data_IF_336069336627
#
_entry.id   IF_336069336627
#
_cell.length_a   1.000
_cell.length_b   1.000
_cell.length_c   1.000
_cell.angle_alpha   90.00
_cell.angle_beta   90.00
_cell.angle_gamma   90.00
#
_symmetry.space_group_name_H-M   'P 1'
#
loop_
_entity.id
_entity.type
_entity.pdbx_description
1 polymer ?
#
# COMPACT_ATOMS: atom_id res chain seq x y z
N UNK A 1 -33.85 53.72 -0.12
CA UNK A 1 -34.14 52.41 0.68
C UNK A 1 -33.72 52.02 2.11
N UNK A 2 -34.44 51.92 3.57
CA UNK A 2 -34.43 52.38 4.53
C UNK A 2 -33.16 50.93 5.07
N UNK A 3 -32.76 51.72 6.11
CA UNK A 3 -31.58 50.68 6.99
C UNK A 3 -32.47 49.76 7.64
N UNK A 4 -32.14 47.69 7.82
CA UNK A 4 -33.03 47.45 8.94
C UNK A 4 -32.41 47.37 10.25
N UNK A 5 -33.48 48.08 11.12
CA UNK A 5 -33.51 47.87 12.62
C UNK A 5 -33.14 46.53 13.25
N UNK A 6 -32.30 45.91 14.01
CA UNK A 6 -31.82 45.40 14.86
C UNK A 6 -32.75 45.34 16.09
N UNK A 7 -33.42 44.16 16.57
CA UNK A 7 -34.10 44.48 17.70
C UNK A 7 -33.22 43.85 18.50
N UNK A 8 -33.77 44.62 19.82
CA UNK A 8 -33.21 45.04 21.45
C UNK A 8 -32.61 43.53 21.85
N UNK A 9 -31.82 43.35 22.57
CA UNK A 9 -31.41 41.75 23.87
C UNK A 9 -31.72 42.19 24.80
N UNK A 10 -32.95 42.26 25.16
CA UNK A 10 -33.23 42.61 26.69
C UNK A 10 -35.03 42.33 26.69
N UNK A 11 -35.05 41.04 27.28
CA UNK A 11 -36.41 41.16 28.13
C UNK A 11 -36.74 39.06 27.82
N UNK A 12 -35.61 38.16 28.49
CA UNK A 12 -36.47 36.74 28.73
C UNK A 12 -35.86 36.52 29.91
N UNK A 13 -36.06 36.90 30.80
CA UNK A 13 -36.47 36.19 32.23
C UNK A 13 -37.35 36.37 33.15
N UNK A 14 -38.25 35.22 32.72
CA UNK A 14 -39.48 34.80 34.12
C UNK A 14 -40.17 33.96 32.99
N UNK A 15 -39.91 32.77 33.71
CA UNK A 15 -40.82 31.94 33.56
C UNK A 15 -41.08 31.01 34.19
N UNK A 16 -42.07 30.47 34.91
CA UNK A 16 -42.13 29.70 36.63
C UNK A 16 -41.76 28.64 35.74
N UNK A 17 -40.85 27.49 36.56
CA UNK A 17 -40.52 26.26 36.50
C UNK A 17 -41.96 25.52 36.72
N UNK A 18 -42.23 24.80 35.88
CA UNK A 18 -42.78 23.56 35.93
C UNK A 18 -42.40 22.22 36.27
N UNK A 19 -42.36 21.90 37.37
CA UNK A 19 -41.85 20.46 38.39
C UNK A 19 -42.81 19.58 37.51
N UNK A 20 -41.87 19.22 36.74
CA UNK A 20 -42.10 17.38 35.97
C UNK A 20 -42.69 16.75 37.08
N UNK A 21 -43.13 15.85 37.16
CA UNK A 21 -43.31 14.36 37.97
C UNK A 21 -42.05 13.56 37.75
N UNK A 22 -41.61 13.60 38.87
CA UNK A 22 -40.08 12.96 39.13
C UNK A 22 -40.76 11.42 38.47
N UNK A 23 -40.13 11.22 37.34
CA UNK A 23 -40.45 9.50 37.19
C UNK A 23 -38.95 8.91 37.58
N UNK A 24 -38.91 8.09 38.76
CA UNK A 24 -37.61 7.86 39.58
C UNK A 24 -37.57 6.46 38.47
N UNK A 25 -36.48 6.65 36.75
CA UNK A 25 -36.54 5.33 36.26
C UNK A 25 -35.30 4.68 37.46
N UNK A 26 -35.72 3.55 38.35
CA UNK A 26 -34.83 2.84 39.02
C UNK A 26 -33.61 2.37 37.42
N UNK A 27 -32.87 2.35 37.82
CA UNK A 27 -31.64 1.60 36.42
C UNK A 27 -31.76 0.17 36.66
N UNK A 28 -32.83 -0.53 35.61
CA UNK A 28 -32.88 -1.66 35.79
C UNK A 28 -31.58 -2.76 35.65
N UNK A 29 -30.77 -3.39 36.62
CA UNK A 29 -30.00 -4.34 36.28
C UNK A 29 -30.11 -4.88 34.86
N UNK A 30 -28.73 -4.32 33.97
CA UNK A 30 -28.63 -4.64 32.68
C UNK A 30 -27.97 -5.81 33.03
N UNK A 31 -28.12 -7.40 33.17
CA UNK A 31 -27.11 -8.50 33.21
C UNK A 31 -26.04 -8.51 32.74
N UNK A 32 -25.13 -8.83 33.13
CA UNK A 32 -23.86 -8.76 32.99
C UNK A 32 -24.12 -10.14 31.86
N UNK A 33 -23.41 -10.09 30.90
CA UNK A 33 -23.13 -11.02 29.41
C UNK A 33 -22.69 -11.94 30.13
N UNK A 34 -22.78 -13.72 29.68
CA UNK A 34 -22.18 -14.51 30.37
C UNK A 34 -21.37 -14.89 29.18
N UNK A 35 -19.94 -15.49 29.64
CA UNK A 35 -18.80 -15.66 28.37
C UNK A 35 -19.21 -16.42 27.57
N UNK A 36 -19.86 -17.45 27.67
CA UNK A 36 -20.84 -17.98 26.48
C UNK A 36 -21.74 -17.39 25.37
N UNK A 37 -22.02 -16.06 25.95
CA UNK A 37 -22.55 -14.81 25.17
C UNK A 37 -21.97 -14.27 24.30
N UNK A 38 -20.49 -14.22 25.22
CA UNK A 38 -19.56 -13.08 24.33
C UNK A 38 -18.68 -13.64 23.44
N UNK A 39 -18.67 -15.24 23.46
CA UNK A 39 -17.74 -16.40 22.45
C UNK A 39 -18.81 -16.41 21.61
N UNK A 40 -19.71 -16.60 21.68
CA UNK A 40 -21.05 -16.93 20.70
C UNK A 40 -20.94 -15.99 19.59
N UNK A 41 -21.13 -14.71 20.26
CA UNK A 41 -20.93 -13.33 19.73
C UNK A 41 -19.67 -13.44 18.47
N UNK A 42 -18.80 -13.71 19.05
CA UNK A 42 -17.08 -13.51 18.21
C UNK A 42 -17.64 -14.49 17.22
N UNK A 43 -17.79 -16.03 17.56
CA UNK A 43 -17.57 -16.75 16.33
C UNK A 43 -18.76 -16.59 15.12
N UNK A 44 -19.63 -15.46 15.37
CA UNK A 44 -21.14 -15.25 14.14
C UNK A 44 -20.46 -14.35 13.71
N UNK A 45 -19.71 -13.08 14.39
CA UNK A 45 -19.23 -11.62 13.97
C UNK A 45 -17.91 -12.41 12.88
N UNK A 46 -17.15 -13.26 13.26
CA UNK A 46 -15.81 -13.34 12.44
C UNK A 46 -16.44 -14.52 11.27
N UNK A 47 -17.74 -15.33 11.17
CA UNK A 47 -18.47 -15.95 10.38
C UNK A 47 -19.03 -14.86 8.58
N UNK A 48 -19.68 -13.48 9.64
CA UNK A 48 -20.39 -12.94 8.74
C UNK A 48 -18.69 -11.88 8.34
N UNK A 49 -17.86 -11.53 8.73
CA UNK A 49 -16.17 -11.13 8.52
C UNK A 49 -15.99 -12.07 7.02
N UNK A 50 -15.52 -13.24 7.03
CA UNK A 50 -15.44 -14.06 6.13
C UNK A 50 -16.18 -14.17 4.73
N UNK A 51 -17.86 -14.26 4.96
CA UNK A 51 -18.72 -14.04 3.88
C UNK A 51 -18.60 -12.86 3.10
N UNK A 52 -18.42 -11.32 4.10
CA UNK A 52 -18.04 -10.13 3.36
C UNK A 52 -17.01 -10.25 2.53
N UNK A 53 -15.81 -10.84 3.08
CA UNK A 53 -14.60 -10.74 2.38
C UNK A 53 -14.73 -11.45 1.12
N UNK A 54 -15.32 -12.63 1.47
CA UNK A 54 -15.81 -13.36 -0.24
C UNK A 54 -16.48 -12.61 -1.33
N UNK A 55 -17.43 -11.64 -0.70
CA UNK A 55 -18.74 -10.85 -2.19
C UNK A 55 -17.58 -9.65 -2.44
N UNK A 56 -16.47 -9.34 -1.79
CA UNK A 56 -15.82 -7.68 -1.92
C UNK A 56 -14.39 -8.55 -2.82
N UNK A 57 -14.26 -9.63 -3.66
CA UNK A 57 -13.24 -10.02 -4.10
C UNK A 57 -13.76 -9.48 -5.84
N UNK A 58 -15.04 -9.75 -5.88
CA UNK A 58 -15.66 -9.19 -7.10
C UNK A 58 -16.08 -7.69 -7.78
N UNK A 59 -16.09 -7.17 -6.74
CA UNK A 59 -16.54 -5.43 -6.79
C UNK A 59 -15.06 -4.88 -7.11
N UNK A 60 -15.13 -3.39 -7.93
CA UNK A 60 -14.81 -2.40 -8.14
C UNK A 60 -14.75 -1.53 -6.98
N UNK A 61 -13.19 -0.85 -6.98
CA UNK A 61 -13.53 0.71 -5.98
C UNK A 61 -13.79 1.35 -6.69
N UNK A 62 -14.42 1.99 -7.49
CA UNK A 62 -15.37 2.43 -8.50
C UNK A 62 -16.80 2.71 -7.73
N UNK A 63 -17.11 1.18 -7.58
CA UNK A 63 -18.60 1.19 -7.03
C UNK A 63 -19.08 1.45 -6.06
N UNK A 64 -20.10 2.62 -5.76
CA UNK A 64 -20.72 2.99 -4.30
C UNK A 64 -21.28 1.59 -3.31
N UNK A 65 -21.06 0.61 -4.24
CA UNK A 65 -21.53 -0.96 -3.25
C UNK A 65 -20.35 -0.98 -2.94
N UNK A 66 -19.03 -1.71 -3.56
CA UNK A 66 -17.57 -1.60 -2.99
C UNK A 66 -17.21 -0.73 -1.48
N UNK A 67 -17.56 0.45 -2.03
CA UNK A 67 -17.31 1.02 -0.57
C UNK A 67 -18.53 0.98 0.67
N UNK A 68 -19.80 0.65 0.29
CA UNK A 68 -20.63 0.23 1.39
C UNK A 68 -20.41 -1.20 2.23
N UNK A 69 -19.85 -2.00 1.07
CA UNK A 69 -19.81 -3.71 1.68
C UNK A 69 -18.43 -3.44 2.47
N UNK A 70 -17.48 -2.55 1.98
CA UNK A 70 -16.11 -2.60 2.82
C UNK A 70 -16.63 -2.02 4.44
N UNK A 71 -17.13 -0.58 4.32
CA UNK A 71 -17.98 -0.05 6.04
C UNK A 71 -18.52 -1.28 6.35
N UNK A 72 -19.70 -1.92 5.93
CA UNK A 72 -20.14 -2.91 6.40
C UNK A 72 -19.22 -3.89 7.16
N UNK A 73 -18.01 -4.33 6.40
CA UNK A 73 -16.82 -4.99 6.83
C UNK A 73 -16.03 -4.85 7.83
N UNK A 74 -15.95 -3.15 8.20
CA UNK A 74 -15.89 -2.32 9.34
C UNK A 74 -16.24 -2.39 10.55
N UNK A 75 -17.19 -2.02 9.67
CA UNK A 75 -18.15 -2.37 10.70
C UNK A 75 -18.15 -3.50 11.77
N UNK A 76 -18.63 -4.94 11.37
CA UNK A 76 -18.48 -6.06 11.63
C UNK A 76 -16.95 -6.15 12.90
N UNK A 77 -15.76 -5.83 12.16
CA UNK A 77 -15.00 -5.70 12.47
C UNK A 77 -14.32 -5.23 13.81
N UNK A 78 -15.15 -3.90 14.13
CA UNK A 78 -15.34 -2.93 15.37
C UNK A 78 -16.37 -3.62 16.48
N UNK A 79 -17.21 -4.59 16.13
CA UNK A 79 -18.06 -5.10 16.56
C UNK A 79 -17.21 -6.52 17.25
N UNK A 80 -15.94 -7.01 16.07
CA UNK A 80 -15.61 -8.16 16.77
C UNK A 80 -14.55 -7.37 17.94
N UNK A 81 -13.49 -6.59 17.55
CA UNK A 81 -13.14 -6.04 18.51
C UNK A 81 -13.65 -5.63 20.00
N UNK A 82 -14.28 -4.89 19.61
CA UNK A 82 -15.21 -4.33 20.91
C UNK A 82 -15.89 -5.83 22.04
N UNK A 83 -16.30 -6.81 21.28
CA UNK A 83 -16.99 -8.17 21.88
C UNK A 83 -15.38 -8.86 22.29
N UNK A 84 -14.01 -8.81 21.72
CA UNK A 84 -12.74 -9.38 22.26
C UNK A 84 -12.35 -8.49 23.24
N UNK A 85 -12.18 -7.24 23.72
CA UNK A 85 -12.13 -6.75 24.47
C UNK A 85 -13.12 -6.58 25.99
N UNK A 86 -14.48 -6.90 25.65
CA UNK A 86 -15.29 -7.26 26.68
C UNK A 86 -14.81 -8.83 27.19
N UNK A 87 -14.76 -9.55 26.51
CA UNK A 87 -13.93 -10.84 26.84
C UNK A 87 -12.76 -10.86 27.39
N UNK A 88 -11.69 -10.51 27.16
CA UNK A 88 -10.36 -10.13 27.85
C UNK A 88 -10.43 -8.93 29.04
N UNK A 89 -11.38 -8.27 29.24
CA UNK A 89 -11.89 -7.37 30.63
C UNK A 89 -12.66 -8.37 31.75
N UNK A 90 -13.43 -9.72 31.12
CA UNK A 90 -14.59 -10.42 32.12
C UNK A 90 -12.89 -11.16 32.36
N UNK A 91 -12.03 -12.10 31.45
CA UNK A 91 -10.93 -13.02 31.48
C UNK A 91 -9.99 -12.04 32.94
N UNK A 92 -9.89 -10.86 32.33
CA UNK A 92 -8.71 -10.43 33.41
C UNK A 92 -9.82 -10.20 35.21
N UNK A 93 -10.40 -9.76 35.28
CA UNK A 93 -11.81 -10.29 35.80
C UNK A 93 -11.83 -11.34 37.00
N UNK A 94 -11.94 -12.57 36.33
CA UNK A 94 -12.36 -13.39 36.91
C UNK A 94 -10.96 -14.50 37.05
N UNK A 95 -9.97 -14.38 36.08
CA UNK A 95 -9.00 -15.34 36.12
C UNK A 95 -7.57 -14.74 36.76
N UNK A 96 -7.70 -13.26 36.57
CA UNK A 96 -6.67 -12.05 36.41
C UNK A 96 -6.35 -12.09 37.92
N UNK A 97 -5.36 -11.38 38.74
CA UNK A 97 -5.23 -10.74 39.62
C UNK A 97 -5.25 -9.45 39.83
N UNK A 98 -6.54 -9.14 39.06
CA UNK A 98 -7.07 -7.62 38.68
C UNK A 98 -7.95 -7.33 40.14
N UNK A 99 -8.39 -8.15 41.00
CA UNK A 99 -9.80 -7.74 41.91
C UNK A 99 -10.53 -6.80 41.24
N UNK A 100 -11.13 -6.03 41.86
CA UNK A 100 -12.52 -4.81 41.55
C UNK A 100 -12.19 -3.71 40.57
N UNK A 101 -10.54 -3.59 39.60
CA UNK A 101 -10.25 -2.80 38.41
C UNK A 101 -11.26 -2.10 38.15
N UNK A 102 -11.19 -1.42 37.84
CA UNK A 102 -12.16 -0.51 37.31
C UNK A 102 -11.92 -0.61 35.56
N UNK A 103 -12.75 0.02 34.72
CA UNK A 103 -12.62 -0.66 33.53
C UNK A 103 -11.84 -0.15 32.53
N UNK A 104 -11.76 2.36 33.32
CA UNK A 104 -10.38 2.86 32.73
C UNK A 104 -8.88 1.93 33.61
N UNK A 105 -9.04 1.53 34.28
CA UNK A 105 -7.16 1.11 35.28
C UNK A 105 -7.05 -0.04 34.52
N UNK A 106 -7.71 -0.89 33.83
CA UNK A 106 -7.56 -1.71 32.99
C UNK A 106 -7.07 -1.44 31.15
N UNK A 107 -7.38 -0.52 30.59
CA UNK A 107 -7.38 0.29 29.82
C UNK A 107 -6.01 1.17 29.64
N UNK A 108 -5.51 1.43 31.18
CA UNK A 108 -4.07 2.08 31.47
C UNK A 108 -2.85 1.08 31.76
N UNK A 109 -3.51 0.05 32.51
CA UNK A 109 -2.71 -1.35 32.94
C UNK A 109 -2.04 -2.02 31.83
N UNK A 110 -3.21 -2.50 30.66
CA UNK A 110 -2.74 -3.89 30.29
C UNK A 110 -2.30 -3.23 28.82
N UNK A 111 -1.04 -3.72 28.36
CA UNK A 111 -1.20 -3.21 27.00
C UNK A 111 -1.91 -3.71 25.93
N UNK A 112 -2.32 -4.81 25.94
CA UNK A 112 -3.43 -5.81 25.22
C UNK A 112 -4.17 -4.63 25.19
N UNK A 113 -4.78 -3.55 26.43
CA UNK A 113 -5.77 -3.12 26.08
C UNK A 113 -5.80 -1.90 24.54
N UNK A 114 -4.67 -1.62 25.47
CA UNK A 114 -4.08 -0.07 24.55
C UNK A 114 -4.16 -0.32 23.11
N UNK A 115 -3.09 -1.46 22.61
CA UNK A 115 -3.36 -2.30 21.08
C UNK A 115 -5.03 -2.47 20.33
N UNK A 116 -5.85 -3.03 21.47
CA UNK A 116 -7.42 -3.18 21.13
C UNK A 116 -7.95 -1.48 20.69
N UNK A 117 -7.73 -0.76 22.04
CA UNK A 117 -8.14 1.22 21.75
C UNK A 117 -7.51 1.45 20.46
N UNK A 118 -6.19 1.42 20.27
CA UNK A 118 -5.71 1.83 18.78
C UNK A 118 -6.22 1.14 17.61
N UNK A 119 -6.29 -0.16 17.85
CA UNK A 119 -7.27 -0.55 16.80
C UNK A 119 -8.89 -0.48 16.26
N UNK A 120 -9.54 -0.14 17.53
CA UNK A 120 -10.54 0.50 17.37
C UNK A 120 -10.32 1.69 16.55
N UNK A 121 -9.91 2.50 17.14
CA UNK A 121 -9.55 4.02 16.30
C UNK A 121 -9.52 4.13 15.07
N UNK A 122 -8.55 3.27 14.49
CA UNK A 122 -8.06 2.92 13.10
C UNK A 122 -9.34 2.20 12.61
N UNK A 123 -10.52 1.20 13.10
CA UNK A 123 -11.71 0.87 12.38
C UNK A 123 -12.20 1.73 12.00
N UNK A 124 -12.39 2.70 13.21
CA UNK A 124 -12.96 3.55 12.92
C UNK A 124 -12.94 4.85 11.96
N UNK A 125 -11.53 5.37 12.04
CA UNK A 125 -11.14 5.90 10.89
C UNK A 125 -11.86 5.35 9.52
N UNK A 126 -11.04 4.59 8.93
CA UNK A 126 -11.26 3.68 7.81
C UNK A 126 -12.73 3.62 7.60
N UNK A 127 -13.62 3.47 8.52
CA UNK A 127 -15.00 3.44 8.26
C UNK A 127 -15.86 4.70 7.79
N UNK A 128 -14.76 6.11 8.37
CA UNK A 128 -15.23 6.81 8.14
C UNK A 128 -14.95 7.08 6.41
N UNK A 129 -13.64 7.01 6.09
CA UNK A 129 -13.40 6.68 5.13
C UNK A 129 -14.64 6.27 3.52
N UNK A 130 -14.67 4.88 4.35
CA UNK A 130 -15.67 4.12 3.31
C UNK A 130 -16.84 4.32 3.00
N UNK A 131 -17.41 5.12 4.47
CA UNK A 131 -19.12 5.83 4.42
C UNK A 131 -18.70 7.18 3.52
N UNK A 132 -17.69 7.42 3.92
CA UNK A 132 -17.64 9.03 2.78
C UNK A 132 -17.32 8.62 1.14
N UNK A 133 -16.89 7.49 1.31
CA UNK A 133 -16.28 7.27 -0.29
C UNK A 133 -17.63 6.68 -1.23
N UNK A 134 -18.39 5.91 -0.28
CA UNK A 134 -19.87 5.38 -0.90
C UNK A 134 -21.01 6.56 -0.76
N UNK A 135 -20.84 7.08 0.05
CA UNK A 135 -22.10 8.75 -0.40
C UNK A 135 -21.66 9.27 -1.33
N UNK A 136 -20.00 9.68 -1.55
CA UNK A 136 -19.45 10.91 -2.58
C UNK A 136 -20.22 9.93 -4.26
N UNK A 137 -19.87 8.52 -4.40
CA UNK A 137 -19.90 8.21 -5.37
C UNK A 137 -21.26 7.77 -5.27
N UNK A 138 -22.30 7.49 -4.42
CA UNK A 138 -24.05 7.96 -4.42
C UNK A 138 -24.54 9.03 -5.40
N UNK A 139 -23.98 10.12 -4.40
CA UNK A 139 -23.99 11.51 -4.78
C UNK A 139 -23.95 12.01 -6.03
N UNK A 140 -23.19 11.31 -6.98
CA UNK A 140 -22.19 11.39 -8.50
C UNK A 140 -22.35 13.08 -8.35
N UNK A 141 -22.02 13.81 -7.46
CA UNK A 141 -21.45 15.39 -7.40
C UNK A 141 -20.08 14.92 -8.17
N UNK A 142 -19.79 15.40 -9.69
CA UNK A 142 -19.64 15.18 -10.22
C UNK A 142 -17.95 16.09 -9.79
N UNK A 143 -16.95 15.16 -9.78
CA UNK A 143 -15.75 15.06 -8.55
C UNK A 143 -14.80 16.62 -9.08
N UNK A 144 -14.09 17.40 -8.33
CA UNK A 144 -13.64 18.17 -8.97
C UNK A 144 -12.77 17.90 -10.44
N UNK A 145 -12.12 18.73 -10.92
CA UNK A 145 -11.32 18.09 -12.31
C UNK A 145 -10.25 17.27 -11.81
N UNK A 146 -9.24 17.44 -10.42
CA UNK A 146 -8.41 16.89 -10.13
C UNK A 146 -9.27 15.24 -10.08
N UNK A 147 -9.89 14.84 -10.22
CA UNK A 147 -10.72 13.66 -9.76
C UNK A 147 -10.87 12.88 -11.35
N UNK A 148 -11.02 13.66 -12.21
CA UNK A 148 -11.18 13.17 -13.44
C UNK A 148 -10.57 11.94 -13.87
N UNK A 149 -9.01 11.77 -13.04
CA UNK A 149 -7.96 10.87 -13.37
C UNK A 149 -8.22 9.66 -12.98
N UNK A 150 -9.42 9.69 -11.65
CA UNK A 150 -9.39 8.28 -10.80
C UNK A 150 -9.72 7.01 -11.74
N UNK A 151 -10.51 7.16 -12.33
CA UNK A 151 -11.35 5.85 -13.09
C UNK A 151 -9.73 5.32 -14.44
N UNK A 152 -9.28 6.59 -15.06
CA UNK A 152 -8.05 6.01 -15.70
C UNK A 152 -7.04 5.18 -15.15
N UNK A 153 -6.61 5.99 -14.04
CA UNK A 153 -6.04 5.14 -13.25
C UNK A 153 -6.27 4.24 -12.75
N UNK A 154 -7.37 4.11 -12.50
CA UNK A 154 -7.83 2.24 -11.68
C UNK A 154 -8.10 1.65 -12.79
N UNK A 155 -8.41 1.74 -14.06
CA UNK A 155 -8.28 1.09 -15.57
C UNK A 155 -7.13 0.04 -15.72
N UNK A 156 -5.71 1.19 -14.93
CA UNK A 156 -4.24 0.94 -15.37
C UNK A 156 -3.86 -0.22 -14.30
N UNK A 157 -4.21 0.50 -12.74
CA UNK A 157 -3.81 -0.91 -11.69
C UNK A 157 -5.13 -1.95 -11.64
N UNK A 158 -5.94 -1.95 -11.97
CA UNK A 158 -7.05 -3.38 -12.31
C UNK A 158 -6.58 -4.05 -13.60
N UNK A 159 -6.14 -3.96 -14.50
CA UNK A 159 -5.80 -4.31 -15.82
C UNK A 159 -4.41 -5.01 -15.38
N UNK A 160 -3.38 -4.85 -14.36
CA UNK A 160 -1.95 -5.06 -13.67
C UNK A 160 -2.72 -6.71 -13.12
N UNK A 161 -3.28 -6.14 -12.36
CA UNK A 161 -3.96 -6.95 -11.22
C UNK A 161 -4.90 -8.37 -12.36
N UNK A 162 -5.86 -8.09 -13.25
CA UNK A 162 -6.19 -9.24 -13.89
C UNK A 162 -5.27 -9.85 -14.96
N UNK A 163 -4.32 -9.01 -15.15
CA UNK A 163 -2.73 -10.06 -15.69
C UNK A 163 -2.04 -11.24 -14.94
N UNK A 164 -2.34 -10.89 -13.38
CA UNK A 164 -2.06 -11.56 -12.62
C UNK A 164 -2.54 -13.48 -12.66
N UNK A 165 -3.90 -13.25 -12.96
CA UNK A 165 -4.93 -14.51 -13.20
C UNK A 165 -4.88 -15.22 -14.76
N UNK A 166 -4.35 -14.29 -15.88
CA UNK A 166 -4.76 -14.91 -17.13
C UNK A 166 -3.28 -15.35 -17.47
N UNK A 167 -2.17 -16.03 -16.22
CA UNK A 167 -1.39 -16.47 -17.12
C UNK A 167 -1.41 -17.32 -18.09
N UNK A 168 -2.50 -17.60 -18.37
CA UNK A 168 -2.99 -18.82 -19.54
C UNK A 168 -3.00 -17.56 -20.77
N UNK A 169 -1.57 -18.16 -21.58
CA UNK A 169 -1.61 -18.18 -23.23
C UNK A 169 -2.67 -17.18 -23.68
N UNK A 170 -2.68 -16.39 -24.32
CA UNK A 170 -4.13 -15.56 -24.54
C UNK A 170 -3.37 -15.81 -26.21
N UNK A 171 -4.21 -17.18 -26.82
CA UNK A 171 -3.80 -17.57 -27.85
C UNK A 171 -5.69 -16.88 -28.53
N UNK A 172 -5.65 -16.03 -28.53
CA UNK A 172 -7.18 -15.32 -28.84
C UNK A 172 -6.98 -13.99 -29.61
N UNK A 173 -6.39 -13.11 -30.31
CA UNK A 173 -7.34 -13.22 -31.82
C UNK A 173 -5.53 -12.52 -32.20
N UNK A 174 -5.31 -13.07 -33.82
CA UNK A 174 -4.42 -12.47 -34.34
C UNK A 174 -5.23 -11.64 -34.90
N UNK A 175 -5.41 -10.23 -34.63
CA UNK A 175 -5.62 -9.15 -34.87
C UNK A 175 -4.02 -8.62 -35.24
N UNK A 176 -3.45 -8.17 -36.57
CA UNK A 176 -2.23 -7.94 -36.25
C UNK A 176 -1.40 -6.62 -35.92
N UNK A 177 -1.76 -6.71 -34.84
CA UNK A 177 -1.11 -6.05 -33.64
C UNK A 177 0.05 -5.28 -34.31
N UNK A 178 0.53 -4.16 -34.69
CA UNK A 178 1.98 -3.82 -35.29
C UNK A 178 3.16 -4.34 -34.27
N UNK A 179 3.85 -5.15 -34.31
CA UNK A 179 4.99 -5.18 -33.48
C UNK A 179 5.85 -4.56 -33.44
N UNK A 180 6.15 -4.01 -34.59
CA UNK A 180 7.30 -2.77 -35.17
C UNK A 180 7.66 -1.93 -33.90
N UNK A 181 7.02 -1.33 -33.46
CA UNK A 181 7.40 -0.65 -31.98
C UNK A 181 8.05 -1.68 -31.05
N UNK A 182 7.87 -2.19 -30.96
CA UNK A 182 8.49 -3.36 -29.47
C UNK A 182 9.74 -3.72 -30.43
N UNK A 183 9.82 -4.06 -31.15
CA UNK A 183 10.77 -4.49 -32.18
C UNK A 183 12.09 -3.47 -32.25
N UNK A 184 11.15 -2.23 -32.71
CA UNK A 184 12.31 -0.52 -32.50
C UNK A 184 12.53 -0.78 -31.48
N UNK A 185 11.72 -0.86 -30.53
CA UNK A 185 12.45 -0.24 -28.61
C UNK A 185 13.55 -1.39 -28.46
N UNK A 186 13.49 -2.65 -28.64
CA UNK A 186 14.51 -3.72 -28.37
C UNK A 186 15.63 -3.63 -28.92
N UNK A 187 15.76 -2.95 -30.39
CA UNK A 187 16.64 -2.78 -31.19
C UNK A 187 17.54 -1.59 -31.00
N UNK A 188 16.66 -0.30 -30.44
CA UNK A 188 17.17 0.55 -29.64
C UNK A 188 17.83 0.22 -28.48
N UNK A 189 16.81 -0.58 -27.26
CA UNK A 189 18.14 -1.12 -26.17
C UNK A 189 19.65 -1.45 -26.70
N UNK A 190 19.32 -2.60 -27.66
CA UNK A 190 20.53 -3.31 -28.58
C UNK A 190 22.01 -2.46 -28.36
N UNK A 191 21.56 -1.38 -29.01
CA UNK A 191 22.66 -0.36 -29.42
C UNK A 191 22.65 0.65 -27.99
N UNK A 192 21.97 0.55 -26.95
CA UNK A 192 22.09 1.90 -26.11
C UNK A 192 23.05 1.01 -24.70
N UNK A 193 22.46 -0.15 -24.65
CA UNK A 193 23.07 -0.93 -23.20
C UNK A 193 24.30 -1.93 -23.97
N UNK A 194 24.05 -2.46 -24.66
CA UNK A 194 25.30 -3.78 -25.49
C UNK A 194 26.31 -3.25 -26.60
N UNK A 195 27.27 -2.71 -26.19
CA UNK A 195 28.24 -1.96 -26.69
C UNK A 195 29.29 -3.29 -27.60
N UNK A 196 28.92 -4.38 -27.26
CA UNK A 196 29.84 -5.46 -27.86
C UNK A 196 28.43 -6.29 -28.76
N UNK A 197 28.24 -5.81 -29.88
CA UNK A 197 27.12 -6.67 -30.62
C UNK A 197 26.83 -8.28 -30.44
N UNK A 198 28.77 -9.14 -30.74
CA UNK A 198 28.72 -10.16 -31.15
C UNK A 198 28.51 -10.95 -29.16
N UNK A 199 28.39 -10.65 -28.76
CA UNK A 199 28.22 -11.16 -26.98
C UNK A 199 27.19 -11.59 -26.47
N UNK A 200 25.88 -11.34 -27.33
CA UNK A 200 24.63 -11.60 -26.69
C UNK A 200 24.07 -10.13 -26.24
N UNK A 201 22.90 -10.39 -25.16
CA UNK A 201 22.60 -9.05 -24.75
C UNK A 201 22.83 -9.22 -23.19
N UNK A 202 23.33 -8.40 -22.89
CA UNK A 202 23.94 -7.79 -20.91
C UNK A 202 22.34 -7.64 -20.25
N UNK A 203 22.51 -8.56 -19.04
CA UNK A 203 21.46 -8.23 -17.98
C UNK A 203 22.11 -7.18 -17.21
N UNK A 204 21.48 -6.00 -16.69
CA UNK A 204 22.28 -5.28 -15.75
C UNK A 204 21.81 -5.88 -14.26
N UNK A 205 20.79 -6.55 -13.98
CA UNK A 205 20.82 -6.97 -12.49
C UNK A 205 21.43 -8.41 -12.41
N UNK A 206 22.04 -9.29 -13.15
CA UNK A 206 22.71 -10.23 -13.49
C UNK A 206 24.37 -10.01 -13.20
N UNK A 207 24.37 -8.84 -14.02
CA UNK A 207 25.99 -8.52 -15.01
C UNK A 207 26.55 -8.98 -15.31
N UNK A 208 25.47 -9.33 -16.56
CA UNK A 208 26.01 -11.00 -17.59
C UNK A 208 25.52 -10.71 -18.60
N UNK A 209 26.48 -11.26 -20.25
CA UNK A 209 26.12 -11.50 -21.26
C UNK A 209 25.05 -12.95 -21.02
N UNK A 210 24.06 -13.20 -21.68
CA UNK A 210 22.79 -13.74 -22.12
C UNK A 210 22.16 -13.83 -23.21
N UNK A 211 22.07 -15.29 -23.75
CA UNK A 211 21.84 -15.58 -25.08
C UNK A 211 20.48 -14.73 -25.54
N UNK A 212 19.89 -14.54 -26.46
CA UNK A 212 18.70 -13.47 -26.80
C UNK A 212 17.61 -14.42 -26.72
N UNK A 213 17.04 -15.59 -26.51
CA UNK A 213 16.18 -16.28 -26.63
C UNK A 213 16.02 -16.79 -24.97
N UNK A 214 16.79 -15.94 -24.14
CA UNK A 214 17.19 -16.11 -22.27
C UNK A 214 16.87 -14.60 -21.82
N UNK A 215 16.35 -13.69 -22.43
CA UNK A 215 16.33 -12.17 -22.50
C UNK A 215 15.29 -11.34 -22.72
N UNK A 216 14.51 -11.22 -21.92
CA UNK A 216 13.32 -10.07 -22.53
C UNK A 216 13.72 -8.91 -22.41
N UNK A 217 13.33 -7.89 -23.33
CA UNK A 217 12.96 -6.31 -23.75
C UNK A 217 12.19 -5.73 -22.07
N UNK A 218 12.35 -5.96 -21.39
CA UNK A 218 11.16 -5.52 -20.22
C UNK A 218 11.06 -4.11 -20.38
N UNK A 219 9.46 -3.90 -20.55
CA UNK A 219 8.79 -2.62 -19.94
C UNK A 219 8.75 -2.03 -18.82
N UNK A 220 9.44 -1.13 -18.49
CA UNK A 220 9.51 -0.36 -16.70
C UNK A 220 7.83 -0.12 -17.17
N UNK A 221 7.14 0.37 -17.75
CA UNK A 221 6.31 1.09 -17.87
C UNK A 221 5.11 0.42 -19.19
N UNK A 222 4.11 -0.27 -18.51
CA UNK A 222 3.37 -1.30 -19.43
C UNK A 222 3.00 -0.73 -20.45
N UNK A 223 3.24 -1.39 -21.83
CA UNK A 223 2.86 -0.78 -23.50
C UNK A 223 1.08 -0.35 -23.10
N UNK A 224 0.68 -1.53 -22.91
CA UNK A 224 -0.91 -1.38 -23.05
C UNK A 224 -1.36 0.04 -21.97
N UNK A 225 -0.18 0.86 -21.66
CA UNK A 225 -0.67 1.50 -20.73
C UNK A 225 -0.26 3.27 -21.18
N UNK A 226 0.36 2.89 -22.79
CA UNK A 226 0.44 4.13 -23.42
C UNK A 226 0.01 5.22 -23.20
N UNK A 227 -1.69 4.88 -23.08
CA UNK A 227 -2.46 5.87 -23.40
C UNK A 227 -2.72 6.69 -22.42
N UNK A 228 -2.01 6.41 -20.82
CA UNK A 228 -1.70 6.94 -19.99
C UNK A 228 -0.64 7.59 -19.64
N UNK A 229 0.53 7.47 -20.68
CA UNK A 229 1.52 7.68 -20.29
C UNK A 229 1.70 10.01 -19.73
N UNK A 230 1.68 10.25 -21.20
CA UNK A 230 1.24 11.77 -20.84
C UNK A 230 0.54 12.50 -19.43
N UNK A 231 -0.52 11.31 -19.27
CA UNK A 231 -1.38 11.84 -18.25
C UNK A 231 -0.97 12.03 -16.81
N UNK A 232 0.26 10.47 -16.65
CA UNK A 232 1.04 9.98 -15.59
C UNK A 232 2.54 10.91 -15.42
N UNK A 233 3.15 11.05 -16.51
CA UNK A 233 4.33 11.32 -16.56
C UNK A 233 4.67 12.95 -16.75
N UNK A 234 3.90 13.52 -17.37
CA UNK A 234 3.53 14.83 -18.03
C UNK A 234 3.88 14.69 -19.45
N UNK A 235 4.05 15.62 -20.47
CA UNK A 235 4.24 16.08 -21.89
C UNK A 235 5.46 15.28 -22.33
N UNK A 236 5.45 14.78 -23.73
CA UNK A 236 6.11 13.87 -24.28
C UNK A 236 6.51 12.61 -23.27
N UNK A 237 5.65 11.64 -22.70
CA UNK A 237 6.09 10.50 -22.05
C UNK A 237 5.49 9.69 -22.68
N UNK A 238 4.53 9.66 -24.04
CA UNK A 238 3.93 8.59 -24.74
C UNK A 238 4.97 8.09 -25.69
N UNK A 239 5.90 9.22 -26.52
CA UNK A 239 6.56 9.21 -27.23
C UNK A 239 7.91 8.26 -27.08
N UNK A 240 8.10 8.44 -25.64
CA UNK A 240 8.84 7.95 -24.82
C UNK A 240 9.01 6.62 -24.51
N UNK A 241 8.09 6.05 -24.70
CA UNK A 241 7.11 4.61 -24.10
C UNK A 241 8.08 3.65 -24.82
N UNK A 242 8.09 3.84 -26.37
CA UNK A 242 9.03 2.58 -27.44
C UNK A 242 10.14 3.07 -27.41
N UNK A 243 10.61 3.46 -26.08
CA UNK A 243 12.30 3.86 -26.68
C UNK A 243 13.01 2.93 -25.38
N UNK A 244 14.58 2.64 -25.53
CA UNK A 244 14.93 2.17 -24.64
C UNK A 244 15.20 2.74 -23.13
N UNK A 245 14.54 4.09 -23.04
CA UNK A 245 14.65 4.74 -21.71
C UNK A 245 13.47 3.79 -20.66
N UNK A 246 12.15 3.07 -21.39
CA UNK A 246 11.47 2.46 -20.71
C UNK A 246 11.59 1.20 -20.51
N UNK A 247 12.89 0.55 -21.00
CA UNK A 247 13.05 -0.88 -20.94
C UNK A 247 14.48 -1.06 -20.25
N UNK A 248 14.57 -2.04 -19.65
CA UNK A 248 15.75 -2.70 -19.39
C UNK A 248 15.58 -4.31 -20.20
N UNK A 249 16.86 -4.69 -19.92
CA UNK A 249 17.51 -6.38 -20.52
C UNK A 249 17.07 -7.13 -19.24
N UNK A 250 16.51 -8.15 -18.95
CA UNK A 250 16.30 -8.53 -17.65
C UNK A 250 16.04 -10.46 -18.30
N UNK A 251 16.62 -11.38 -17.66
CA UNK A 251 16.56 -13.11 -17.43
C UNK A 251 14.42 -12.89 -17.40
N UNK A 252 14.07 -14.23 -18.09
CA UNK A 252 12.53 -14.47 -17.47
C UNK A 252 12.11 -13.95 -15.85
N UNK A 253 13.03 -14.83 -15.41
CA UNK A 253 12.86 -14.77 -13.68
C UNK A 253 12.47 -13.92 -13.23
N UNK A 254 14.00 -12.86 -13.26
CA UNK A 254 13.87 -11.45 -12.94
C UNK A 254 12.70 -10.80 -13.64
N UNK A 255 12.46 -10.36 -14.70
CA UNK A 255 11.24 -9.97 -15.34
C UNK A 255 10.15 -10.42 -14.66
N UNK A 256 9.68 -11.75 -14.53
CA UNK A 256 8.47 -12.28 -13.81
C UNK A 256 8.55 -12.03 -12.29
N UNK A 257 9.50 -11.78 -12.01
CA UNK A 257 9.53 -11.16 -10.26
C UNK A 257 9.02 -9.33 -10.18
N UNK A 258 9.74 -8.93 -10.86
CA UNK A 258 9.17 -7.65 -11.07
C UNK A 258 7.85 -7.08 -11.22
N UNK A 259 7.41 -7.88 -11.83
CA UNK A 259 5.82 -8.13 -12.36
C UNK A 259 4.91 -8.74 -10.95
N UNK A 260 5.74 -9.49 -10.46
CA UNK A 260 4.83 -9.72 -9.12
C UNK A 260 5.00 -8.95 -8.11
N UNK A 261 6.19 -8.27 -8.23
CA UNK A 261 6.22 -7.29 -7.43
C UNK A 261 6.81 -7.90 -5.93
N UNK A 262 7.80 -9.05 -5.95
CA UNK A 262 8.75 -9.85 -5.04
C UNK A 262 9.99 -8.99 -5.23
N UNK A 263 10.19 -8.54 -6.50
CA UNK A 263 11.75 -7.44 -6.89
C UNK A 263 11.21 -6.22 -7.09
N UNK A 264 11.86 -5.17 -5.91
CA UNK A 264 12.14 -3.98 -7.15
C UNK A 264 13.20 -3.57 -7.65
N UNK A 265 13.29 -2.29 -8.24
CA UNK A 265 14.53 -1.65 -8.79
C UNK A 265 14.44 0.01 -7.94
N UNK A 266 15.68 -0.27 -6.85
CA UNK A 266 15.59 1.71 -6.34
C UNK A 266 16.91 2.36 -6.69
N UNK A 267 16.90 3.59 -6.16
CA UNK A 267 18.11 4.18 -6.26
C UNK A 267 19.15 3.36 -5.52
N UNK A 268 20.55 3.88 -6.08
CA UNK A 268 21.58 3.14 -5.63
C UNK A 268 22.13 4.58 -4.24
N UNK A 269 21.40 4.36 -3.20
CA UNK A 269 21.73 5.06 -2.07
C UNK A 269 22.00 4.63 -0.84
N UNK A 270 22.80 4.25 0.28
CA UNK A 270 22.66 4.00 1.19
C UNK A 270 21.36 5.11 2.06
N UNK A 271 20.94 4.08 2.14
CA UNK A 271 19.29 5.21 2.62
C UNK A 271 18.85 4.42 4.25
N UNK A 272 19.40 2.91 4.61
CA UNK A 272 19.52 2.24 5.45
C UNK A 272 19.48 3.39 6.86
N UNK A 273 19.36 4.07 7.44
CA UNK A 273 19.35 4.44 8.83
C UNK A 273 20.38 3.94 9.90
N UNK A 274 20.96 4.98 9.99
CA UNK A 274 22.75 4.40 10.73
C UNK A 274 22.37 3.86 12.29
N UNK A 275 21.26 4.51 12.92
CA UNK A 275 20.63 3.70 14.09
C UNK A 275 19.48 3.62 13.61
N UNK A 276 19.10 1.91 13.80
CA UNK A 276 17.83 1.65 13.18
C UNK A 276 16.91 1.70 14.07
N UNK A 277 17.64 1.64 15.43
CA UNK A 277 16.29 1.55 17.15
C UNK A 277 15.87 3.46 17.27
N UNK A 278 16.60 4.30 16.26
CA UNK A 278 16.28 5.85 15.88
C UNK A 278 16.52 6.00 14.31
N UNK A 279 15.57 5.92 13.48
CA UNK A 279 16.06 6.09 12.25
C UNK A 279 15.45 7.40 12.02
N UNK A 280 14.80 8.38 13.15
CA UNK A 280 14.63 9.45 12.45
C UNK A 280 15.69 10.60 12.74
N UNK A 281 16.60 10.28 13.12
CA UNK A 281 17.77 10.98 13.68
C UNK A 281 18.92 11.68 13.08
N UNK A 282 18.60 10.27 11.72
CA UNK A 282 19.76 10.70 10.18
C UNK A 282 18.82 11.21 8.81
N UNK A 283 17.63 11.73 8.97
CA UNK A 283 16.58 12.12 8.10
C UNK A 283 17.11 12.99 7.04
N UNK A 284 17.50 13.97 7.45
CA UNK A 284 18.07 15.07 6.94
C UNK A 284 19.55 14.53 6.22
N UNK A 285 19.90 13.62 6.48
CA UNK A 285 21.62 12.96 5.81
C UNK A 285 20.97 12.00 4.76
N UNK A 286 19.63 11.19 4.85
CA UNK A 286 19.39 10.62 3.96
C UNK A 286 18.76 11.36 2.95
N UNK A 287 18.01 11.84 3.17
CA UNK A 287 17.42 13.32 2.28
C UNK A 287 18.44 13.65 1.56
N UNK A 288 19.28 13.89 1.72
CA UNK A 288 20.69 14.61 1.01
C UNK A 288 21.62 13.92 0.30
N UNK A 289 21.77 12.57 0.49
CA UNK A 289 21.95 11.47 -0.25
C UNK A 289 21.05 11.57 -2.03
N UNK A 290 19.80 11.53 -0.94
CA UNK A 290 18.76 11.11 -2.13
C UNK A 290 18.73 12.34 -3.32
N UNK A 291 18.84 13.33 -3.16
CA UNK A 291 18.98 14.69 -3.65
C UNK A 291 20.34 14.94 -4.57
N UNK A 292 21.73 13.99 -3.79
CA UNK A 292 22.64 14.58 -4.51
C UNK A 292 23.10 13.26 -5.80
N UNK A 293 21.87 11.80 -5.23
CA UNK A 293 22.20 10.78 -5.86
C UNK A 293 20.80 11.58 -7.31
N UNK A 294 20.06 12.25 -7.32
CA UNK A 294 18.65 12.82 -8.17
C UNK A 294 19.56 14.26 -9.07
N UNK A 295 20.75 14.60 -8.68
CA UNK A 295 22.11 14.99 -9.44
C UNK A 295 22.70 14.84 -10.10
N UNK A 296 23.36 13.65 -9.92
CA UNK A 296 24.12 12.81 -10.59
C UNK A 296 23.63 12.45 -11.59
N UNK A 297 24.58 12.27 -12.66
CA UNK A 297 24.42 12.07 -13.89
C UNK A 297 25.64 10.71 -14.29
N UNK A 298 25.27 9.54 -15.04
CA UNK A 298 24.26 8.45 -14.80
C UNK A 298 23.64 8.20 -13.51
N UNK A 299 22.37 7.70 -13.63
CA UNK A 299 21.68 7.30 -12.76
C UNK A 299 21.92 5.79 -12.37
N UNK A 300 22.48 5.65 -10.84
CA UNK A 300 22.78 4.14 -10.46
C UNK A 300 21.98 3.61 -9.58
N UNK A 301 21.65 2.27 -9.73
CA UNK A 301 20.28 1.77 -9.28
C UNK A 301 20.77 0.17 -8.60
N UNK A 302 20.42 0.08 -7.89
CA UNK A 302 20.37 -1.12 -7.07
C UNK A 302 18.81 -2.25 -6.67
N UNK A 303 18.72 -3.81 -6.97
CA UNK A 303 17.60 -4.70 -6.39
C UNK A 303 17.04 -4.60 -5.09
N UNK A 304 15.71 -4.58 -4.52
CA UNK A 304 15.87 -5.13 -3.22
C UNK A 304 14.62 -6.41 -3.79
N UNK A 305 14.58 -7.40 -3.00
CA UNK A 305 13.63 -8.24 -2.31
C UNK A 305 12.89 -7.56 -1.46
N UNK A 306 11.43 -7.64 -1.82
CA UNK A 306 10.27 -7.39 -0.88
C UNK A 306 9.49 -8.19 -0.38
N UNK A 307 9.40 -9.57 -1.44
CA UNK A 307 8.77 -10.38 -0.68
C UNK A 307 9.76 -11.65 -0.58
N UNK A 308 9.67 -12.33 0.62
CA UNK A 308 10.81 -13.34 1.03
C UNK A 308 10.18 -14.43 0.92
N UNK A 309 8.63 -14.91 0.36
CA UNK A 309 8.01 -15.64 0.41
C UNK A 309 9.34 -17.24 0.24
N UNK A 310 9.69 -17.98 1.04
CA UNK A 310 10.95 -18.76 0.77
C UNK A 310 10.63 -19.65 -0.16
N UNK A 311 9.43 -20.48 -0.68
CA UNK A 311 9.17 -21.17 -1.35
C UNK A 311 9.77 -20.79 -2.96
N UNK A 312 9.48 -19.38 -3.69
CA UNK A 312 9.73 -19.44 -4.84
C UNK A 312 11.01 -18.39 -4.96
N UNK A 313 11.42 -17.70 -3.72
CA UNK A 313 12.23 -16.75 -3.90
C UNK A 313 13.94 -17.51 -3.21
N UNK A 314 14.31 -19.00 -3.05
CA UNK A 314 15.02 -19.79 -2.58
C UNK A 314 15.25 -20.77 -3.70
N UNK A 315 14.16 -21.14 -4.89
CA UNK A 315 14.44 -22.19 -5.48
C UNK A 315 15.69 -21.44 -6.63
N UNK A 316 16.43 -22.65 -6.73
CA UNK A 316 17.85 -22.35 -7.57
C UNK A 316 17.02 -22.23 -8.84
N UNK A 317 17.25 -20.50 -9.98
CA UNK A 317 16.94 -20.64 -10.59
C UNK A 317 18.03 -20.30 -11.89
N UNK A 318 19.50 -20.03 -10.99
CA UNK A 318 20.58 -19.97 -11.54
C UNK A 318 21.74 -20.99 -11.48
N UNK A 319 22.34 -21.38 -12.44
CA UNK A 319 22.89 -22.50 -12.63
C UNK A 319 24.40 -22.01 -12.50
N UNK A 320 24.93 -21.90 -11.35
CA UNK A 320 26.20 -21.00 -10.54
C UNK A 320 27.14 -21.59 -11.56
N UNK A 321 26.95 -23.05 -11.14
CA UNK A 321 28.35 -24.01 -11.75
C UNK A 321 28.81 -23.96 -13.42
N UNK A 322 27.41 -24.50 -13.85
CA UNK A 322 27.41 -25.03 -15.24
C UNK A 322 27.79 -23.70 -16.42
N UNK A 323 26.93 -22.35 -15.92
CA UNK A 323 26.88 -20.96 -17.04
C UNK A 323 27.19 -20.17 -16.14
N UNK A 324 28.22 -19.79 -15.08
CA UNK A 324 28.52 -19.35 -14.18
C UNK A 324 27.70 -17.98 -13.66
N UNK A 325 26.60 -17.90 -12.93
CA UNK A 325 25.89 -16.62 -12.46
C UNK A 325 26.26 -16.99 -10.91
N UNK A 326 26.34 -15.24 -11.32
CA UNK A 326 26.79 -14.61 -10.00
C UNK A 326 25.87 -15.05 -8.52
N UNK A 327 24.46 -15.34 -9.12
CA UNK A 327 23.85 -15.52 -7.91
C UNK A 327 22.92 -17.29 -8.20
N UNK A 328 22.84 -18.08 -7.22
CA UNK A 328 21.98 -18.82 -7.49
C UNK A 328 19.82 -18.86 -7.14
N UNK A 329 20.01 -17.93 -7.02
CA UNK A 329 18.31 -17.70 -6.90
C UNK A 329 18.20 -15.91 -6.32
N UNK A 330 16.45 -16.03 -6.46
CA UNK A 330 16.36 -14.69 -6.45
C UNK A 330 16.68 -13.66 -4.91
N UNK A 331 16.61 -14.27 -3.85
CA UNK A 331 17.31 -13.94 -2.74
C UNK A 331 18.59 -13.06 -2.68
N UNK A 332 19.39 -13.57 -3.12
CA UNK A 332 21.08 -13.22 -3.29
C UNK A 332 20.99 -12.10 -4.27
N UNK A 333 20.07 -11.60 -4.80
CA UNK A 333 19.75 -10.54 -5.40
C UNK A 333 19.23 -9.36 -4.77
N UNK A 334 19.28 -9.60 -3.77
CA UNK A 334 19.13 -8.25 -1.96
C UNK A 334 20.20 -7.09 -2.35
N UNK A 335 19.94 -5.70 -2.36
CA UNK A 335 20.84 -5.36 -2.54
C UNK A 335 22.07 -5.10 -3.53
N UNK A 336 21.95 -5.84 -4.43
CA UNK A 336 23.13 -5.93 -5.62
C UNK A 336 22.45 -4.76 -6.43
N UNK A 337 23.86 -4.25 -6.82
CA UNK A 337 24.07 -2.90 -7.72
C UNK A 337 23.77 -3.32 -9.03
N UNK A 338 23.02 -2.64 -10.01
CA UNK A 338 22.98 -2.78 -11.42
C UNK A 338 24.34 -2.88 -11.98
N UNK A 339 24.56 -3.20 -13.04
CA UNK A 339 25.80 -2.76 -13.88
C UNK A 339 25.74 -2.85 -15.32
N UNK A 340 25.64 -1.53 -14.94
CA UNK A 340 25.70 -1.17 -17.15
C UNK A 340 26.84 -1.09 -17.45
N UNK A 341 27.30 -1.32 -19.11
CA UNK A 341 28.03 -1.63 -19.82
C UNK A 341 28.13 0.20 -20.18
N UNK A 342 27.55 0.62 -20.36
CA UNK A 342 27.31 2.35 -21.18
C UNK A 342 26.65 3.56 -19.82
N UNK A 343 27.02 4.36 -20.14
CA UNK A 343 26.15 5.82 -19.20
C UNK A 343 24.56 5.93 -19.68
N UNK A 344 24.14 5.46 -20.00
CA UNK A 344 22.85 4.49 -21.12
C UNK A 344 22.19 4.74 -19.27
N UNK A 345 20.71 4.68 -19.03
CA UNK A 345 20.29 4.89 -18.16
C UNK A 345 18.57 4.49 -18.15
N UNK A 346 18.01 3.52 -17.74
CA UNK A 346 16.04 3.60 -17.60
C UNK A 346 15.87 5.05 -17.02
N UNK A 347 14.36 6.00 -17.59
CA UNK A 347 14.54 7.24 -17.17
C UNK A 347 13.93 6.58 -15.49
N UNK A 348 14.42 6.94 -15.03
CA UNK A 348 13.77 7.25 -13.07
C UNK A 348 12.61 6.99 -12.97
N UNK A 349 11.58 8.03 -13.64
CA UNK A 349 9.82 7.82 -13.61
C UNK A 349 9.69 6.39 -13.87
N UNK A 350 10.32 5.78 -14.50
CA UNK A 350 10.08 4.50 -15.14
C UNK A 350 10.08 3.93 -14.34
N UNK A 351 11.39 3.49 -13.64
CA UNK A 351 12.31 2.62 -12.75
C UNK A 351 11.06 3.07 -10.99
N UNK A 352 11.18 3.72 -11.01
CA UNK A 352 9.95 4.42 -10.03
C UNK A 352 8.23 4.12 -10.14
N UNK A 353 7.75 4.30 -11.55
CA UNK A 353 6.75 3.18 -11.47
C UNK A 353 6.78 1.60 -11.11
N UNK A 354 7.70 0.92 -11.61
CA UNK A 354 8.02 -0.39 -11.19
C UNK A 354 7.98 -0.39 -9.97
N UNK A 355 8.54 0.39 -9.07
CA UNK A 355 8.60 0.53 -7.68
C UNK A 355 7.04 0.40 -6.95
N UNK A 356 6.47 1.51 -7.33
CA UNK A 356 5.08 1.79 -6.98
C UNK A 356 4.34 0.17 -7.02
N UNK A 357 4.33 -0.06 -8.49
CA UNK A 357 3.19 -1.31 -8.66
C UNK A 357 3.86 -2.27 -7.84
N UNK A 358 4.92 -2.61 -7.57
CA UNK A 358 5.21 -3.59 -6.43
C UNK A 358 4.89 -3.59 -5.14
N UNK A 359 4.96 -1.96 -4.71
CA UNK A 359 4.50 -2.14 -3.19
C UNK A 359 3.06 -2.20 -3.20
N UNK A 360 2.38 -1.76 -4.62
CA UNK A 360 0.73 -1.69 -4.71
C UNK A 360 0.30 -3.53 -4.11
N UNK A 361 1.04 -4.25 -5.44
CA UNK A 361 0.72 -5.16 -5.10
C UNK A 361 0.93 -6.38 -3.59
N UNK A 362 2.02 -5.67 -3.21
CA UNK A 362 2.57 -6.31 -1.94
C UNK A 362 1.31 -5.77 -0.57
N UNK A 363 1.18 -4.79 -0.80
CA UNK A 363 -0.32 -4.42 0.13
C UNK A 363 -1.53 -5.07 0.09
N UNK A 364 -1.84 -5.79 -1.39
CA UNK A 364 -2.70 -6.57 -1.40
C UNK A 364 -2.66 -8.07 -1.13
N UNK A 365 -1.07 -8.68 -0.50
CA UNK A 365 -0.95 -9.57 -0.04
C UNK A 365 -1.34 -9.67 1.11
N UNK A 366 -2.13 -10.88 1.80
CA UNK A 366 -2.34 -11.05 3.28
C UNK A 366 -0.98 -10.13 4.21
N UNK A 367 -1.02 -9.50 5.30
CA UNK A 367 0.19 -9.38 6.14
C UNK A 367 1.01 -10.52 6.49
N UNK A 368 2.65 -9.91 6.01
CA UNK A 368 3.89 -11.12 6.88
C UNK A 368 4.36 -9.99 7.14
N UNK A 369 5.20 -10.52 8.42
CA UNK A 369 5.29 -9.39 8.99
C UNK A 369 7.06 -8.44 8.41
N UNK A 370 7.62 -9.90 7.92
CA UNK A 370 8.78 -8.81 7.40
C UNK A 370 8.66 -8.48 5.66
N UNK A 371 7.41 -8.66 5.34
CA UNK A 371 6.92 -7.85 4.16
C UNK A 371 6.74 -6.52 4.22
N UNK A 372 6.43 -6.30 5.71
CA UNK A 372 5.94 -4.58 6.16
C UNK A 372 6.89 -3.86 6.40
N UNK A 373 7.71 -4.66 7.39
CA UNK A 373 9.28 -3.68 7.56
C UNK A 373 9.87 -3.53 6.27
N UNK A 374 9.95 -4.84 5.24
CA UNK A 374 10.49 -4.00 4.31
C UNK A 374 9.87 -3.25 3.33
N UNK A 375 8.32 -2.92 3.26
CA UNK A 375 7.90 -2.14 2.47
C UNK A 375 7.74 -0.50 2.81
N UNK A 376 7.73 -0.75 4.74
CA UNK A 376 8.53 0.56 5.46
C UNK A 376 10.04 0.94 5.39
N UNK A 377 10.54 -0.01 5.23
CA UNK A 377 12.15 0.78 4.77
C UNK A 377 12.20 0.93 3.25
N UNK A 378 11.11 0.30 2.12
CA UNK A 378 11.33 0.58 1.01
C UNK A 378 10.73 1.79 0.17
N UNK A 379 9.93 2.61 1.21
CA UNK A 379 9.66 4.25 1.15
C UNK A 379 10.87 5.52 1.39
N UNK A 380 11.69 4.66 1.81
CA UNK A 380 13.19 5.78 1.96
C UNK A 380 13.73 5.90 0.65
N UNK A 381 13.39 4.84 -0.13
CA UNK A 381 13.88 5.06 -1.29
C UNK A 381 13.73 5.74 -2.59
N UNK A 382 12.47 6.37 -2.74
CA UNK A 382 11.89 7.03 -3.59
C UNK A 382 11.37 7.91 -2.66
N UNK A 383 11.99 8.58 -1.79
CA UNK A 383 11.56 10.02 -1.03
C UNK A 383 11.18 11.70 -1.92
N UNK A 384 10.57 11.92 -1.14
CA UNK A 384 9.64 12.81 -2.05
C UNK A 384 10.57 13.81 -3.40
N UNK A 385 11.87 13.78 -2.93
CA UNK A 385 12.29 14.98 -3.58
C UNK A 385 12.27 14.59 -5.47
N UNK A 386 11.48 13.42 -6.16
CA UNK A 386 11.46 13.79 -7.56
C UNK A 386 10.39 13.71 -8.26
N UNK A 387 10.42 14.57 -9.14
CA UNK A 387 9.22 14.73 -10.30
C UNK A 387 8.82 13.51 -11.28
N UNK A 388 8.45 12.44 -10.06
CA UNK A 388 8.18 11.28 -11.09
C UNK A 388 6.26 10.95 -11.42
N UNK A 389 5.79 11.74 -10.58
CA UNK A 389 3.91 11.24 -11.29
C UNK A 389 3.95 12.92 -10.40
N UNK A 390 2.65 12.83 -11.68
CA UNK A 390 2.09 13.99 -11.40
C UNK A 390 1.04 14.07 -10.10
N UNK A 391 0.42 15.79 -9.43
CA UNK A 391 0.14 15.37 -8.13
C UNK A 391 -1.13 14.54 -8.16
N UNK A 392 -2.13 15.14 -9.10
CA UNK A 392 -3.31 14.56 -9.31
C UNK A 392 -3.03 12.88 -9.25
N UNK A 393 -2.33 12.17 -10.20
CA UNK A 393 -2.30 10.75 -9.70
C UNK A 393 -1.97 10.18 -8.91
N UNK A 394 -1.50 10.94 -8.08
CA UNK A 394 -0.65 10.32 -6.44
C UNK A 394 -1.71 10.43 -5.39
N UNK A 395 -2.79 11.75 -5.74
CA UNK A 395 -4.04 11.38 -5.36
C UNK A 395 -4.83 10.49 -5.41
N UNK A 396 -4.78 10.53 -6.74
CA UNK A 396 -5.99 9.09 -7.01
C UNK A 396 -5.62 8.05 -6.44
N UNK A 397 -4.58 7.72 -6.39
CA UNK A 397 -3.56 6.70 -5.69
C UNK A 397 -3.94 6.28 -4.31
N UNK A 398 -3.97 7.42 -3.50
CA UNK A 398 -3.77 7.75 -1.88
C UNK A 398 -5.55 7.17 -1.90
N UNK A 399 -6.60 8.27 -2.33
CA UNK A 399 -7.88 7.51 -2.24
C UNK A 399 -8.63 6.21 -2.99
N UNK A 400 -7.66 5.15 -4.00
CA UNK A 400 -7.92 4.45 -4.13
C UNK A 400 -7.13 2.80 -2.96
N UNK A 401 -6.42 3.18 -2.42
CA UNK A 401 -5.90 3.02 -0.76
C UNK A 401 -6.93 3.19 -0.14
N UNK A 402 -8.26 3.83 0.05
CA UNK A 402 -9.21 4.28 0.96
C UNK A 402 -8.81 5.33 1.76
N UNK A 403 -8.02 6.00 1.13
CA UNK A 403 -7.37 6.89 2.60
C UNK A 403 -8.60 8.50 2.93
N UNK A 404 -8.61 9.02 3.63
CA UNK A 404 -9.19 10.63 4.10
C UNK A 404 -8.35 11.18 2.79
N UNK A 405 -8.76 11.75 1.66
CA UNK A 405 -7.61 12.72 0.87
C UNK A 405 -7.45 14.16 1.44
N UNK A 406 -8.60 14.63 2.19
CA UNK A 406 -8.86 15.79 2.70
C UNK A 406 -7.74 16.21 3.70
N UNK A 407 -7.92 15.32 4.75
CA UNK A 407 -6.35 15.32 5.77
C UNK A 407 -5.11 15.29 4.82
N UNK A 408 -5.21 14.14 4.14
CA UNK A 408 -3.79 14.49 3.21
C UNK A 408 -3.49 15.51 2.46
N UNK A 409 -4.81 16.28 1.61
CA UNK A 409 -4.60 17.28 1.09
C UNK A 409 -4.01 18.59 1.49
N UNK A 410 -4.77 18.15 2.71
CA UNK A 410 -4.55 19.38 3.71
C UNK A 410 -2.97 19.33 4.49
N UNK A 411 -2.10 18.05 4.56
CA UNK A 411 -0.59 17.82 4.89
C UNK A 411 -0.04 18.38 4.14
N UNK A 412 -0.50 18.30 2.62
CA UNK A 412 -0.21 18.53 1.41
C UNK A 412 -0.24 20.03 0.94
N UNK A 413 -0.84 20.72 1.54
CA UNK A 413 -0.92 21.99 1.18
C UNK A 413 -0.13 22.68 2.20
N UNK A 414 -0.38 22.12 3.43
CA UNK A 414 0.62 23.11 4.93
C UNK A 414 2.41 23.16 4.18
N UNK A 415 2.37 21.94 3.75
CA UNK A 415 4.09 21.88 2.92
C UNK A 415 4.47 22.61 1.61
N UNK A 416 3.35 23.51 1.66
CA UNK A 416 4.39 24.60 0.78
C UNK A 416 3.44 24.68 -1.06
N UNK A 417 2.00 23.64 -1.03
CA UNK A 417 1.65 23.38 -2.03
C UNK A 417 0.61 24.25 -2.84
N UNK A 418 1.22 25.68 -3.59
CA UNK A 418 -0.14 26.18 -3.44
C UNK A 418 -1.31 25.76 -5.22
N UNK A 419 -2.54 25.59 -4.89
CA UNK A 419 -2.79 25.17 -5.52
C UNK A 419 -3.31 25.31 -7.45
N UNK A 420 -2.92 26.88 -7.44
CA UNK A 420 -3.25 27.37 -8.93
C UNK A 420 -1.80 27.84 -9.56
N UNK A 421 -0.56 26.89 -9.28
CA UNK A 421 0.70 26.76 -10.40
C UNK A 421 0.41 25.98 -11.73
N UNK A 422 -0.08 26.70 -12.90
CA UNK A 422 -0.19 25.62 -13.58
C UNK A 422 0.78 25.07 -14.45
N UNK A 423 1.77 25.18 -13.42
CA UNK A 423 3.13 24.35 -13.79
C UNK A 423 3.20 22.88 -14.37
N UNK A 424 3.46 22.91 -15.42
CA UNK A 424 3.57 21.09 -15.81
C UNK A 424 4.59 20.29 -16.06
N UNK A 425 4.88 20.80 -13.94
CA UNK A 425 5.87 20.19 -13.82
C UNK A 425 5.45 18.92 -12.40
N UNK A 426 5.40 17.54 -12.55
CA UNK A 426 5.25 17.04 -11.79
C UNK A 426 5.55 17.28 -9.98
N UNK A 427 4.89 17.21 -8.95
CA UNK A 427 4.73 17.50 -8.02
C UNK A 427 5.07 16.46 -6.43
N UNK A 428 6.14 16.80 -5.43
CA UNK A 428 7.47 16.33 -5.14
C UNK A 428 6.70 15.86 -3.78
N UNK A 429 5.97 16.13 -3.20
CA UNK A 429 5.55 15.81 -1.37
C UNK A 429 4.61 13.79 -1.69
N UNK A 430 3.75 13.78 -2.31
CA UNK A 430 2.88 12.80 -1.90
C UNK A 430 3.25 11.43 -1.91
N UNK A 431 4.46 10.99 -2.32
CA UNK A 431 4.54 9.37 -2.65
C UNK A 431 5.30 9.23 -0.67
N UNK A 432 5.58 9.40 -0.04
CA UNK A 432 5.81 9.48 1.33
C UNK A 432 4.31 9.24 2.05
N UNK A 433 3.78 10.27 2.21
CA UNK A 433 2.37 9.82 2.63
C UNK A 433 1.46 8.65 2.04
N UNK A 434 1.00 8.69 0.67
CA UNK A 434 0.65 7.24 0.15
C UNK A 434 1.45 5.63 0.30
N UNK A 435 2.63 6.18 0.71
CA UNK A 435 3.42 4.77 1.38
C UNK A 435 3.75 4.49 2.62
N UNK A 436 3.55 5.93 3.64
CA UNK A 436 3.37 5.71 4.95
C UNK A 436 1.84 5.21 5.35
N UNK A 437 1.12 5.82 4.21
CA UNK A 437 -0.18 5.12 4.77
C UNK A 437 -0.15 3.64 4.07
N UNK A 438 -0.03 2.96 3.02
CA UNK A 438 0.00 1.39 2.64
C UNK A 438 0.78 0.67 4.13
N UNK A 439 1.81 1.71 4.45
CA UNK A 439 2.41 1.05 5.98
C UNK A 439 1.46 0.61 6.56
N UNK A 440 0.80 1.85 7.02
CA UNK A 440 -0.08 1.79 8.14
C UNK A 440 -1.25 0.70 8.50
N UNK A 441 -1.94 0.67 7.18
CA UNK A 441 -2.90 -0.07 7.02
C UNK A 441 -2.38 -1.88 7.16
N UNK A 442 -1.00 -1.92 6.43
CA UNK A 442 -0.14 -3.12 6.64
C UNK A 442 -0.07 -3.36 7.82
N UNK A 443 0.70 -2.47 8.84
CA UNK A 443 0.37 -2.45 10.24
C UNK A 443 -0.44 -3.06 11.17
N UNK A 444 -1.71 -2.38 10.42
CA UNK A 444 -2.81 -2.40 11.55
C UNK A 444 -3.68 -3.64 11.03
N UNK A 445 -3.06 -4.87 9.73
CA UNK A 445 -2.88 -6.15 9.96
C UNK A 445 -2.49 -7.30 10.95
N UNK A 446 -1.09 -6.43 11.38
CA UNK A 446 -0.11 -7.24 11.66
C UNK A 446 -0.35 -7.27 13.24
N UNK A 447 -0.86 -6.56 14.07
CA UNK A 447 -0.97 -6.78 15.28
C UNK A 447 -1.96 -7.93 16.25
N UNK A 448 -2.03 -8.91 14.86
CA UNK A 448 -2.91 -10.19 15.32
C UNK A 448 -2.21 -11.42 15.03
N UNK A 449 -0.68 -10.97 14.84
CA UNK A 449 0.14 -12.44 14.89
C UNK A 449 0.47 -12.27 15.87
N UNK A 450 0.82 -13.00 16.94
CA UNK A 450 1.92 -13.54 17.87
C UNK A 450 3.05 -14.35 17.14
N UNK A 451 4.24 -13.48 17.20
CA UNK A 451 5.88 -14.64 17.09
C UNK A 451 5.59 -15.71 18.03
N UNK A 452 5.31 -16.67 17.55
CA UNK A 452 5.77 -17.96 17.72
C UNK A 452 7.17 -18.33 17.75
N UNK A 453 7.79 -18.34 18.37
CA UNK A 453 9.45 -19.29 18.82
C UNK A 453 10.29 -18.58 19.93
N UNK A 454 10.16 -19.42 21.19
CA UNK A 454 10.80 -20.71 21.61
C UNK A 454 10.53 -20.51 23.26
N UNK A 455 10.42 -21.69 23.27
CA UNK A 455 10.29 -22.17 24.93
C UNK A 455 9.93 -21.58 25.63
N UNK A 456 8.62 -21.84 25.81
CA UNK A 456 8.06 -21.79 26.73
C UNK A 456 6.52 -22.73 26.85
N UNK A 457 6.35 -23.48 27.79
CA UNK A 457 4.95 -24.35 26.84
C UNK A 457 3.44 -23.74 26.74
N UNK A 458 3.61 -22.06 25.80
CA UNK A 458 2.21 -21.36 25.61
C UNK A 458 1.67 -22.17 24.40
N UNK A 459 0.48 -23.08 24.38
CA UNK A 459 -0.44 -23.06 23.52
C UNK A 459 -0.75 -21.94 22.49
N UNK A 460 -0.78 -22.40 20.96
CA UNK A 460 -1.04 -21.47 20.14
C UNK A 460 -2.42 -20.64 20.37
N UNK A 461 -2.04 -19.49 20.16
CA UNK A 461 -3.11 -18.40 20.17
C UNK A 461 -4.38 -18.38 19.45
N UNK A 462 -4.10 -18.98 18.01
CA UNK A 462 -5.50 -19.61 17.21
C UNK A 462 -5.79 -20.97 17.82
N UNK A 463 -4.98 -22.10 17.84
CA UNK A 463 -5.07 -22.64 18.38
C UNK A 463 -6.11 -22.76 20.07
N UNK A 464 -5.81 -22.39 20.81
CA UNK A 464 -6.40 -21.57 21.94
C UNK A 464 -7.68 -21.38 21.99
N UNK A 465 -7.91 -20.34 20.89
CA UNK A 465 -9.53 -19.76 20.23
C UNK A 465 -10.27 -20.70 19.79
N UNK A 466 -9.40 -21.79 19.18
CA UNK A 466 -9.99 -22.73 18.41
C UNK A 466 -10.38 -24.54 19.80
N UNK A 467 -9.50 -24.39 20.72
CA UNK A 467 -9.79 -25.64 21.48
C UNK A 467 -10.56 -25.24 22.78
N UNK A 468 -10.91 -23.52 22.98
CA UNK A 468 -12.18 -23.22 24.18
C UNK A 468 -13.17 -23.33 22.86
N UNK A 469 -13.54 -22.48 21.88
CA UNK A 469 -14.74 -23.39 21.53
C UNK A 469 -15.07 -24.74 21.16
N UNK A 470 -13.83 -25.67 21.01
CA UNK A 470 -14.70 -26.77 21.09
C UNK A 470 -14.50 -27.73 21.74
N UNK A 471 -13.85 -27.03 23.25
CA UNK A 471 -14.40 -27.97 24.26
C UNK A 471 -15.38 -27.28 25.18
#
# INVERSE_FOLDING_TARGET
MPEPQIPDRHSLLDRPEQQLPGVATSPVPVGRPSVACITSSLIQIAALVDEIRHERMSQQSLDPVFWSTKANLIEKECSRVESFKAYKLYDYKTNGRGGNLAYYEWEDHEKIAQLLQREMEALHHQLGIARGQAERLKTGKTPSPVYLFRPRFLELFNNVRKNRNDSAIDTATPDHQDNSPQSNMRQAMINDYCPEKDAGIWDPVLGKWLMQGCVRAAHLFPTRSVKYAHSIFGQGAQEEIFTSKNGLFLSMEIEEALEKGSLVIVPDTDLEPQDPSAPWKDQELRRRRMEEWEANEPKEYKVLVLDSDPVYMTKTVFNREHLGYPVENLVELHGRKLQFLTDFRPRSRYVWWTYLNAITQLSWKPAHKAIQDEVAKATRYWETGGRYVKKNVLVGFIQEIGHDVESIAESLLEHGIEEDSDSTEPDISGIAIVIREVIHRVRENEEYEYDEDEDDDGEDYYAIYKRHITS
#
